data_IF_214454683969
#
_entry.id   IF_214454683969
#
_cell.length_a   1.000
_cell.length_b   1.000
_cell.length_c   1.000
_cell.angle_alpha   90.00
_cell.angle_beta   90.00
_cell.angle_gamma   90.00
#
_symmetry.space_group_name_H-M   'P 1'
#
loop_
_entity.id
_entity.type
_entity.pdbx_description
1 polymer ?
#
# COMPACT_ATOMS: atom_id res chain seq x y z
N UNK A 1 7.43 -1.54 -12.24
CA UNK A 1 6.49 -0.99 -10.62
C UNK A 1 8.35 -1.17 -10.00
N UNK A 2 8.27 -0.20 -9.05
CA UNK A 2 9.59 -0.34 -7.94
C UNK A 2 9.59 -0.42 -7.23
N UNK A 3 8.00 -1.08 -5.84
CA UNK A 3 8.01 -1.74 -5.23
C UNK A 3 8.85 -3.26 -5.14
N UNK A 4 10.11 -3.17 -3.82
CA UNK A 4 10.60 -3.84 -3.37
C UNK A 4 9.85 -5.07 -2.40
N UNK A 5 8.53 -4.34 -1.43
CA UNK A 5 8.08 -5.32 -0.36
C UNK A 5 6.67 -4.93 -1.05
N UNK A 6 5.87 -6.01 -0.46
CA UNK A 6 4.52 -5.84 -0.55
C UNK A 6 4.08 -6.74 0.71
N UNK A 7 3.75 -5.96 1.89
CA UNK A 7 2.34 -6.56 2.78
C UNK A 7 1.08 -6.96 2.76
N UNK A 8 0.66 -7.68 2.58
CA UNK A 8 -1.02 -7.97 2.13
C UNK A 8 -1.78 -8.09 3.63
N UNK A 9 -2.27 -7.49 4.03
CA UNK A 9 -3.10 -8.21 5.43
C UNK A 9 -4.01 -8.54 5.25
N UNK A 10 -4.50 -9.60 5.99
CA UNK A 10 -6.23 -9.99 6.26
C UNK A 10 -6.76 -10.88 5.47
N UNK A 11 -5.36 -11.58 4.35
CA UNK A 11 -6.18 -12.24 3.29
C UNK A 11 -7.30 -13.27 3.91
N UNK A 12 -8.24 -12.99 3.02
CA UNK A 12 -9.72 -14.07 3.62
C UNK A 12 -9.82 -15.08 2.11
N UNK A 13 -8.85 -15.00 1.06
CA UNK A 13 -8.65 -15.77 0.01
C UNK A 13 -9.83 -15.84 -1.26
N UNK A 14 -10.38 -14.74 -0.98
CA UNK A 14 -10.81 -14.26 -2.43
C UNK A 14 -10.30 -14.14 -3.60
N UNK A 15 -11.47 -14.19 -4.78
CA UNK A 15 -10.70 -14.40 -6.11
C UNK A 15 -9.95 -12.94 -6.41
N UNK A 16 -10.48 -12.17 -5.78
CA UNK A 16 -10.08 -10.62 -6.30
C UNK A 16 -8.95 -10.30 -5.33
N UNK A 17 -8.74 -10.76 -4.22
CA UNK A 17 -7.29 -10.62 -3.75
C UNK A 17 -6.55 -11.84 -3.97
N UNK A 18 -6.54 -13.03 -4.49
CA UNK A 18 -5.53 -13.91 -5.23
C UNK A 18 -5.48 -13.25 -6.73
N UNK A 19 -6.80 -12.78 -7.67
CA UNK A 19 -5.95 -12.03 -8.63
C UNK A 19 -4.81 -10.72 -8.71
N UNK A 20 -5.05 -10.09 -7.48
CA UNK A 20 -4.55 -8.68 -7.22
C UNK A 20 -2.59 -9.50 -6.96
N UNK A 21 -2.70 -10.39 -5.99
CA UNK A 21 -1.49 -11.22 -5.84
C UNK A 21 -0.83 -11.20 -6.57
N UNK A 22 -1.80 -12.37 -7.73
CA UNK A 22 -0.93 -12.89 -9.11
C UNK A 22 -0.28 -11.56 -9.83
N UNK A 23 -1.31 -10.16 -9.78
CA UNK A 23 -0.68 -9.49 -10.68
C UNK A 23 0.95 -9.24 -10.52
N UNK A 24 0.63 -8.44 -9.12
CA UNK A 24 2.09 -8.01 -8.52
C UNK A 24 3.11 -9.40 -8.64
N UNK A 25 2.73 -10.11 -8.49
CA UNK A 25 4.04 -11.39 -8.79
C UNK A 25 4.16 -11.19 -10.35
N UNK A 26 3.94 -11.19 -11.16
CA UNK A 26 3.57 -11.65 -12.51
C UNK A 26 4.29 -10.40 -13.18
N UNK A 27 3.96 -9.03 -12.38
CA UNK A 27 4.56 -7.71 -13.01
C UNK A 27 5.73 -6.73 -12.48
N UNK A 28 5.69 -6.87 -11.06
CA UNK A 28 6.70 -6.58 -10.18
C UNK A 28 8.36 -7.36 -10.38
N UNK A 29 8.75 -7.06 -11.44
CA UNK A 29 10.12 -6.57 -12.18
C UNK A 29 11.61 -7.04 -10.67
N UNK A 30 11.22 -6.00 -9.91
CA UNK A 30 12.11 -5.63 -8.47
C UNK A 30 11.60 -5.99 -7.37
N UNK A 31 10.30 -7.20 -7.40
CA UNK A 31 9.99 -7.55 -5.68
C UNK A 31 10.77 -8.38 -4.77
N UNK A 32 10.90 -7.93 -3.90
CA UNK A 32 12.06 -8.69 -3.07
C UNK A 32 11.62 -9.38 -1.93
N UNK A 33 10.53 -8.81 -1.56
CA UNK A 33 9.37 -10.03 -0.59
C UNK A 33 8.05 -9.71 -0.74
N UNK A 34 7.55 -10.72 0.04
CA UNK A 34 5.67 -10.41 -0.03
C UNK A 34 5.53 -11.23 1.09
N UNK A 35 5.18 -10.34 1.87
CA UNK A 35 4.44 -11.38 3.24
C UNK A 35 3.05 -11.08 3.31
N UNK A 36 2.48 -12.06 3.24
CA UNK A 36 0.44 -12.37 2.82
C UNK A 36 0.39 -12.79 4.78
N UNK A 37 -0.57 -11.88 5.48
CA UNK A 37 -1.05 -11.91 6.71
C UNK A 37 -2.48 -12.14 6.24
N UNK A 38 -2.41 -13.73 7.20
CA UNK A 38 -3.89 -14.68 6.88
C UNK A 38 -5.01 -14.11 8.49
N UNK A 39 -5.78 -13.88 7.81
CA UNK A 39 -6.96 -13.90 8.73
C UNK A 39 -6.57 -14.71 10.05
N UNK A 40 -7.39 -14.23 11.04
CA UNK A 40 -7.34 -14.66 12.55
C UNK A 40 -7.36 -16.41 12.38
N UNK A 41 -8.28 -16.29 11.85
CA UNK A 41 -8.99 -18.04 11.67
C UNK A 41 -8.85 -18.64 10.01
N UNK A 42 -7.74 -18.77 9.82
CA UNK A 42 -7.70 -18.94 8.28
C UNK A 42 -8.01 -20.78 7.67
N UNK A 43 -8.82 -20.86 6.83
CA UNK A 43 -9.69 -21.98 6.45
C UNK A 43 -7.98 -22.89 5.59
N UNK A 44 -8.30 -24.06 5.49
CA UNK A 44 -7.55 -25.04 4.48
C UNK A 44 -7.39 -24.52 3.52
N UNK A 45 -8.37 -24.07 2.61
CA UNK A 45 -8.20 -23.63 1.64
C UNK A 45 -7.49 -22.22 0.90
N UNK A 46 -7.15 -21.31 2.01
CA UNK A 46 -6.92 -20.19 1.91
C UNK A 46 -5.43 -20.49 2.36
N UNK A 47 -4.71 -21.71 3.47
CA UNK A 47 -3.84 -21.51 2.79
C UNK A 47 -3.03 -22.24 1.73
N UNK A 48 -3.85 -23.09 1.52
CA UNK A 48 -3.43 -24.07 0.01
C UNK A 48 -3.31 -22.78 -1.01
N UNK A 49 -4.04 -21.89 -1.44
CA UNK A 49 -3.94 -20.61 -2.30
C UNK A 49 -3.19 -20.05 -1.90
N UNK A 50 -2.31 -19.54 -0.74
CA UNK A 50 -1.02 -19.02 -0.77
C UNK A 50 0.09 -19.98 -0.82
N UNK A 51 -0.01 -21.14 0.05
CA UNK A 51 0.66 -21.80 -1.07
C UNK A 51 1.29 -22.21 -2.28
N UNK A 52 0.03 -22.19 -2.97
CA UNK A 52 0.06 -22.08 -4.28
C UNK A 52 0.65 -20.71 -5.39
N UNK A 53 0.65 -19.94 -4.49
CA UNK A 53 1.61 -18.36 -4.78
C UNK A 53 3.41 -18.62 -4.65
N UNK A 54 3.51 -19.76 -3.86
CA UNK A 54 4.89 -19.35 -3.94
C UNK A 54 5.62 -20.61 -5.12
N UNK A 55 4.57 -21.01 -5.78
CA UNK A 55 4.95 -21.90 -6.86
C UNK A 55 4.62 -21.75 -8.27
N UNK A 56 4.30 -20.62 -7.89
CA UNK A 56 3.70 -19.19 -9.59
C UNK A 56 5.33 -19.08 -10.25
N UNK A 57 5.06 -18.69 -11.26
CA UNK A 57 6.16 -17.80 -12.28
C UNK A 57 5.88 -16.38 -12.14
N UNK A 58 7.39 -15.57 -11.61
CA UNK A 58 7.74 -14.37 -10.69
C UNK A 58 8.50 -13.49 -12.06
N UNK A 59 8.07 -12.63 -12.08
CA UNK A 59 8.39 -11.69 -13.02
C UNK A 59 9.94 -11.60 -12.06
N UNK A 60 10.70 -11.73 -10.69
CA UNK A 60 11.17 -11.32 -9.97
C UNK A 60 11.79 -12.58 -9.11
N UNK A 61 13.24 -13.24 -9.73
CA UNK A 61 13.35 -14.85 -9.12
C UNK A 61 13.50 -13.87 -7.79
N UNK A 62 14.33 -13.16 -7.11
CA UNK A 62 14.62 -12.75 -5.57
C UNK A 62 13.05 -12.58 -4.45
N UNK A 63 11.83 -12.67 -5.06
CA UNK A 63 10.95 -12.51 -4.15
C UNK A 63 10.33 -13.82 -3.18
N UNK A 64 10.88 -13.19 -2.00
CA UNK A 64 10.70 -14.28 -0.70
C UNK A 64 8.92 -14.09 -0.58
N UNK A 65 8.41 -15.40 -0.39
CA UNK A 65 6.47 -15.64 0.04
C UNK A 65 6.92 -15.34 1.70
N UNK A 66 6.59 -14.87 2.43
CA UNK A 66 6.21 -15.03 3.93
C UNK A 66 4.84 -15.09 4.41
N UNK A 67 4.47 -16.42 4.76
CA UNK A 67 3.00 -16.38 5.12
C UNK A 67 2.78 -16.01 7.20
N UNK A 68 2.19 -15.44 7.84
CA UNK A 68 2.35 -15.41 9.37
C UNK A 68 0.41 -14.87 9.48
N UNK A 69 0.39 -14.88 10.79
CA UNK A 69 -0.73 -14.74 11.72
C UNK A 69 -0.60 -12.65 12.25
N UNK A 70 0.78 -12.69 12.08
CA UNK A 70 1.21 -11.13 12.66
C UNK A 70 2.32 -10.26 12.20
N UNK A 71 1.98 -9.06 11.45
CA UNK A 71 3.09 -8.48 10.59
C UNK A 71 4.45 -8.23 10.87
N UNK A 72 5.12 -7.72 10.38
CA UNK A 72 6.41 -7.54 11.12
C UNK A 72 6.62 -6.69 12.26
N UNK A 73 7.42 -6.76 13.87
CA UNK A 73 7.64 -5.82 14.81
C UNK A 73 7.39 -4.31 14.11
N UNK A 74 6.45 -3.39 14.43
CA UNK A 74 6.64 -2.41 14.11
C UNK A 74 5.00 -1.67 13.17
N UNK A 75 5.33 -2.84 11.95
CA UNK A 75 3.87 -2.61 10.85
C UNK A 75 2.59 -1.93 11.75
N UNK A 76 2.21 -2.58 12.85
CA UNK A 76 1.24 -2.75 13.55
C UNK A 76 0.84 -1.01 14.46
N UNK A 77 2.04 -0.34 14.51
CA UNK A 77 2.13 0.92 15.25
C UNK A 77 1.91 1.96 13.79
N UNK A 78 2.65 1.65 12.57
CA UNK A 78 2.62 2.49 11.43
C UNK A 78 1.52 2.41 10.61
N UNK A 79 0.83 1.44 10.65
CA UNK A 79 -0.73 1.09 10.30
C UNK A 79 -1.70 2.18 11.21
N UNK A 80 -1.75 1.43 12.51
CA UNK A 80 -2.67 2.66 13.18
C UNK A 80 -1.83 4.14 13.31
N UNK A 81 -0.70 4.66 12.89
CA UNK A 81 -0.86 6.23 13.00
C UNK A 81 -0.71 6.36 11.61
N UNK A 82 -0.80 5.66 10.44
CA UNK A 82 -1.43 6.59 9.27
C UNK A 82 -3.02 6.17 8.96
N UNK A 83 -4.06 5.28 9.44
CA UNK A 83 -5.25 5.05 9.54
C UNK A 83 -5.53 6.28 10.67
N UNK A 84 -4.93 7.06 11.79
CA UNK A 84 -5.28 8.02 12.35
C UNK A 84 -5.86 9.23 11.95
N UNK A 85 -6.48 9.50 11.17
CA UNK A 85 -7.33 11.33 10.73
C UNK A 85 -7.88 11.75 12.02
N UNK A 86 -7.56 11.63 12.96
CA UNK A 86 -7.79 12.90 14.01
C UNK A 86 -6.64 13.43 14.35
N UNK A 87 -5.44 13.07 13.85
CA UNK A 87 -4.41 14.25 13.03
C UNK A 87 -4.69 14.70 11.68
N UNK A 88 -4.59 15.87 11.91
CA UNK A 88 -4.85 17.30 10.76
C UNK A 88 -3.68 16.02 9.60
N UNK A 89 -4.30 15.79 8.54
CA UNK A 89 -3.86 15.02 7.08
C UNK A 89 -2.37 16.26 6.82
N UNK A 90 -1.47 15.73 7.23
CA UNK A 90 0.18 16.34 6.40
C UNK A 90 0.27 16.79 4.96
N UNK A 91 -0.83 16.08 4.48
CA UNK A 91 -1.11 16.29 3.04
C UNK A 91 -2.12 16.93 2.38
N UNK A 92 -2.92 18.06 3.62
CA UNK A 92 -4.30 18.51 3.25
C UNK A 92 -4.46 19.54 3.23
N UNK A 93 -2.62 20.28 3.60
CA UNK A 93 -1.96 21.58 3.52
C UNK A 93 -1.97 22.15 1.75
N UNK A 94 -1.87 21.55 0.55
CA UNK A 94 -1.66 22.16 -0.72
C UNK A 94 -2.79 22.76 -1.47
N UNK A 95 -3.55 23.76 -0.64
CA UNK A 95 -4.23 25.02 -1.26
C UNK A 95 -3.52 25.56 -1.63
N UNK A 96 -2.63 25.86 -2.34
CA UNK A 96 -2.02 26.82 -2.88
C UNK A 96 -2.34 28.21 -2.79
N UNK A 97 -2.31 29.30 -1.74
CA UNK A 97 -1.97 30.73 -1.80
C UNK A 97 -2.16 31.00 -3.46
N UNK A 98 -2.88 31.58 -4.07
CA UNK A 98 -2.68 32.31 -5.04
C UNK A 98 -3.48 32.82 -6.04
N UNK A 99 -5.02 32.93 -5.73
CA UNK A 99 -5.83 33.46 -6.76
C UNK A 99 -6.55 34.85 -5.85
N UNK A 100 -5.83 35.56 -5.07
CA UNK A 100 -6.24 37.06 -5.40
C UNK A 100 -5.99 37.91 -6.72
N UNK A 101 -6.79 37.64 -7.30
CA UNK A 101 -8.11 38.14 -8.66
C UNK A 101 -7.23 39.47 -8.64
N UNK A 102 -6.76 39.16 -9.99
CA UNK A 102 -6.67 40.87 -11.18
C UNK A 102 -7.52 41.45 -10.86
N UNK A 103 -7.74 42.57 -10.50
CA UNK A 103 -8.86 43.82 -10.12
C UNK A 103 -7.34 45.10 -9.61
N UNK A 104 -7.34 45.46 -10.82
CA UNK A 104 -6.91 46.93 -11.13
C UNK A 104 -8.15 47.72 -10.95
N UNK A 105 -8.60 48.88 -10.49
CA UNK A 105 -7.97 50.19 -11.00
C UNK A 105 -7.19 51.34 -10.21
N UNK A 106 -6.25 51.35 -10.59
CA UNK A 106 -5.03 52.88 -9.90
C UNK A 106 -6.40 53.96 -9.86
N UNK A 107 -6.05 54.79 -8.81
CA UNK A 107 -4.79 55.59 -8.91
C UNK A 107 -4.38 56.36 -7.55
N UNK A 108 -3.09 56.96 -7.94
CA UNK A 108 -2.31 57.94 -6.81
C UNK A 108 -1.92 57.78 -5.79
N UNK A 109 -0.77 58.02 -5.33
CA UNK A 109 0.27 59.40 -5.14
C UNK A 109 1.42 58.92 -4.10
N UNK A 110 2.50 59.31 -4.71
CA UNK A 110 4.01 59.61 -4.22
C UNK A 110 4.06 59.26 -2.98
N UNK A 111 5.68 58.62 -2.57
CA UNK A 111 6.90 58.85 -3.08
C UNK A 111 7.84 58.30 -2.61
#
# INVERSE_FOLDING_TARGET
SRIKLLVFHGFQGDRSELAFLKFFFESAFVLEEVVVLLAADPTDEMIRKVVFLKYMERASEASILSVGHSGPQGFAQSARRGSDFSLGDPFANYCRSDLYRMSSPHPLYLC
#
